data_IF_264889045171
#
_entry.id   IF_264889045171
#
_cell.length_a   1.000
_cell.length_b   1.000
_cell.length_c   1.000
_cell.angle_alpha   90.00
_cell.angle_beta   90.00
_cell.angle_gamma   90.00
#
_symmetry.space_group_name_H-M   'P 1'
#
loop_
_entity.id
_entity.type
_entity.pdbx_description
1 polymer ?
#
# COMPACT_ATOMS: atom_id res chain seq x y z
N UNK A 1 -6.60 -1.11 -17.75
CA UNK A 1 -7.00 -1.41 -16.27
C UNK A 1 -6.63 -0.56 -15.26
N UNK A 2 -5.85 0.26 -14.74
CA UNK A 2 -5.89 0.94 -13.52
C UNK A 2 -6.95 2.27 -13.68
N UNK A 3 -7.25 2.57 -15.22
CA UNK A 3 -8.06 3.67 -14.69
C UNK A 3 -9.34 3.74 -14.15
N UNK A 4 -10.02 1.96 -14.66
CA UNK A 4 -11.19 1.51 -13.65
C UNK A 4 -10.84 1.19 -12.41
N UNK A 5 -9.49 0.50 -12.38
CA UNK A 5 -9.32 0.56 -10.53
C UNK A 5 -9.50 1.55 -9.92
N UNK A 6 -8.58 2.75 -10.35
CA UNK A 6 -9.20 3.87 -9.81
C UNK A 6 -10.22 4.46 -9.53
N UNK A 7 -11.37 4.24 -10.32
CA UNK A 7 -12.26 4.96 -10.38
C UNK A 7 -13.28 3.64 -9.29
N UNK A 8 -12.77 2.32 -9.11
CA UNK A 8 -13.50 1.76 -8.06
C UNK A 8 -12.62 1.87 -6.77
N UNK A 9 -11.58 2.22 -6.56
CA UNK A 9 -10.91 2.67 -5.50
C UNK A 9 -11.13 3.79 -4.89
N UNK A 10 -11.49 4.67 -6.04
CA UNK A 10 -11.87 6.47 -4.96
C UNK A 10 -13.71 6.53 -4.93
N UNK A 11 -14.20 4.98 -5.49
CA UNK A 11 -16.08 5.16 -5.15
C UNK A 11 -16.06 4.62 -3.67
N UNK A 12 -16.70 4.77 -2.72
CA UNK A 12 -17.14 4.12 -1.64
C UNK A 12 -17.24 2.56 -1.74
N UNK A 13 -18.42 2.42 -1.94
CA UNK A 13 -19.13 1.72 -2.70
C UNK A 13 -18.23 0.21 -3.22
N UNK A 14 -17.90 0.60 -4.19
CA UNK A 14 -16.97 -0.31 -5.14
C UNK A 14 -15.32 -0.31 -4.01
N UNK A 15 -14.97 0.46 -3.54
CA UNK A 15 -13.89 0.30 -2.86
C UNK A 15 -13.79 -0.78 -1.76
N UNK A 16 -14.77 -1.06 -1.12
CA UNK A 16 -15.21 -2.10 -0.26
C UNK A 16 -15.32 -3.52 -0.89
N UNK A 17 -16.05 -3.21 -2.44
CA UNK A 17 -15.86 -4.53 -2.81
C UNK A 17 -14.42 -4.80 -3.23
N UNK A 18 -13.90 -4.08 -3.92
CA UNK A 18 -12.19 -4.21 -4.23
C UNK A 18 -12.08 -4.95 -3.23
N UNK A 19 -11.94 -4.55 -1.95
CA UNK A 19 -11.32 -5.08 -0.52
C UNK A 19 -11.68 -6.25 -0.19
N UNK A 20 -12.81 -6.43 -0.66
CA UNK A 20 -13.69 -8.01 -0.10
C UNK A 20 -13.37 -8.82 -1.46
N UNK A 21 -13.06 -8.69 -2.21
CA UNK A 21 -12.91 -9.66 -3.50
C UNK A 21 -10.84 -9.75 -3.09
N UNK A 22 -10.08 -8.96 -2.68
CA UNK A 22 -8.84 -9.14 -3.17
C UNK A 22 -8.35 -9.34 -1.20
N UNK A 23 -9.10 -9.23 -0.40
CA UNK A 23 -8.52 -9.82 1.01
C UNK A 23 -8.39 -11.21 1.21
N UNK A 24 -7.12 -11.47 1.66
CA UNK A 24 -6.73 -12.64 1.69
C UNK A 24 -8.17 -13.67 2.91
N UNK A 25 -8.07 -14.79 2.31
CA UNK A 25 -9.21 -16.02 3.18
C UNK A 25 -9.24 -16.00 4.26
N UNK A 26 -9.91 -16.63 5.03
CA UNK A 26 -9.93 -16.62 6.43
C UNK A 26 -10.62 -17.77 6.81
N UNK A 27 -9.94 -18.68 7.98
CA UNK A 27 -10.77 -19.80 8.16
C UNK A 27 -11.88 -19.85 8.12
N UNK A 28 -12.31 -19.27 8.87
CA UNK A 28 -14.16 -19.02 8.91
C UNK A 28 -14.92 -18.63 8.15
N UNK A 29 -14.80 -17.91 6.61
CA UNK A 29 -15.41 -17.89 5.79
C UNK A 29 -16.68 -18.73 5.34
N UNK A 30 -17.61 -18.15 5.57
CA UNK A 30 -19.32 -18.82 5.02
C UNK A 30 -19.24 -19.62 3.67
N UNK A 31 -18.32 -18.66 2.85
CA UNK A 31 -18.12 -19.52 1.37
C UNK A 31 -16.59 -18.69 0.87
N UNK A 32 -15.95 -19.75 -0.33
CA UNK A 32 -14.32 -19.48 -0.62
C UNK A 32 -14.65 -18.57 -1.69
N UNK A 33 -13.98 -18.02 -1.59
CA UNK A 33 -13.80 -16.37 -2.58
C UNK A 33 -12.32 -17.17 -3.91
N UNK A 34 -12.52 -17.65 -4.72
CA UNK A 34 -11.79 -18.19 -5.19
C UNK A 34 -11.19 -17.24 -7.15
N UNK A 35 -10.64 -16.48 -6.66
CA UNK A 35 -9.63 -15.35 -7.20
C UNK A 35 -8.33 -16.38 -8.51
N UNK A 36 -8.25 -16.51 -9.36
CA UNK A 36 -7.40 -16.90 -10.00
C UNK A 36 -5.90 -16.31 -9.94
N UNK A 37 -4.89 -16.81 -9.87
CA UNK A 37 -3.70 -15.77 -9.65
C UNK A 37 -3.29 -14.91 -10.35
N UNK A 38 -3.44 -14.86 -11.99
CA UNK A 38 -3.93 -13.82 -13.23
C UNK A 38 -4.51 -13.16 -12.70
N UNK A 39 -5.82 -13.07 -12.23
CA UNK A 39 -6.86 -11.97 -11.77
C UNK A 39 -6.28 -11.28 -10.89
N UNK A 40 -5.40 -11.23 -10.03
CA UNK A 40 -5.48 -11.55 -8.33
C UNK A 40 -3.73 -10.21 -8.79
N UNK A 41 -3.04 -10.87 -9.82
CA UNK A 41 -1.68 -10.32 -9.97
C UNK A 41 -1.85 -9.01 -11.03
N UNK A 42 -3.21 -9.34 -11.99
CA UNK A 42 -3.60 -7.99 -12.29
C UNK A 42 -4.22 -6.67 -11.99
N UNK A 43 -4.85 -6.96 -10.82
CA UNK A 43 -5.56 -6.14 -9.40
C UNK A 43 -4.46 -5.38 -8.95
N UNK A 44 -3.52 -6.56 -8.35
CA UNK A 44 -2.26 -5.76 -7.76
C UNK A 44 -1.19 -5.07 -8.72
N UNK A 45 -1.26 -5.14 -9.62
CA UNK A 45 -0.88 -4.25 -10.55
C UNK A 45 -1.23 -2.70 -11.03
N UNK A 46 -2.81 -2.92 -11.30
CA UNK A 46 -3.40 -2.36 -11.33
C UNK A 46 -3.57 -0.81 -10.14
N UNK A 47 -3.46 -1.55 -8.74
CA UNK A 47 -3.45 -0.75 -7.65
C UNK A 47 -2.30 -0.26 -7.55
N UNK A 48 -0.98 -0.98 -7.83
CA UNK A 48 0.41 -0.32 -7.93
C UNK A 48 0.81 1.23 -9.00
N UNK A 49 -0.45 0.66 -10.01
CA UNK A 49 -0.49 1.47 -11.00
C UNK A 49 -1.08 3.32 -10.22
N UNK A 50 -1.72 2.57 -9.31
CA UNK A 50 -2.61 3.73 -9.22
C UNK A 50 -1.83 4.51 -7.64
N UNK A 51 -1.17 4.05 -6.85
CA UNK A 51 0.15 4.11 -5.98
C UNK A 51 0.72 4.90 -6.59
N UNK A 52 1.16 4.75 -7.67
CA UNK A 52 2.38 5.25 -8.72
C UNK A 52 2.47 6.74 -9.03
N UNK A 53 0.78 7.05 -9.40
CA UNK A 53 1.03 8.49 -9.64
C UNK A 53 1.20 9.93 -8.80
N UNK A 54 1.60 10.56 -9.21
CA UNK A 54 2.31 12.07 -8.31
C UNK A 54 1.76 11.90 -7.11
N UNK A 55 2.85 11.62 -6.03
CA UNK A 55 2.26 12.50 -4.43
C UNK A 55 2.06 13.64 -4.23
N UNK A 56 1.24 14.19 -4.19
CA UNK A 56 1.69 15.97 -3.52
C UNK A 56 0.65 15.67 -2.32
N UNK A 57 1.54 15.84 -1.09
CA UNK A 57 0.85 15.97 -0.22
C UNK A 57 0.21 16.91 -0.02
N UNK A 58 -1.10 17.07 0.65
CA UNK A 58 -2.41 17.78 1.02
C UNK A 58 -2.81 18.57 -0.31
N UNK A 59 -2.61 17.82 -1.27
CA UNK A 59 -3.24 18.49 -2.32
C UNK A 59 -4.53 19.26 -2.35
N UNK A 60 -4.76 20.53 -2.47
CA UNK A 60 -5.29 21.95 -2.07
C UNK A 60 -6.42 21.61 -3.43
N UNK A 61 -5.36 21.49 -4.80
CA UNK A 61 -6.06 21.60 -6.30
C UNK A 61 -6.74 21.09 -6.83
N UNK A 62 -6.35 19.62 -6.43
CA UNK A 62 -6.53 18.42 -7.07
C UNK A 62 -6.89 16.83 -6.14
N UNK A 63 -7.25 15.86 -6.56
CA UNK A 63 -7.96 14.73 -5.99
C UNK A 63 -6.53 14.14 -5.13
N UNK A 64 -7.61 14.07 -3.78
CA UNK A 64 -6.62 13.27 -3.08
C UNK A 64 -5.52 12.16 -3.41
N UNK A 65 -4.02 12.13 -2.90
CA UNK A 65 -3.79 10.32 -3.59
C UNK A 65 -4.13 9.72 -2.75
N UNK A 66 -3.88 8.44 -3.44
CA UNK A 66 -4.58 7.02 -2.80
C UNK A 66 -4.34 6.95 -1.30
N UNK A 67 -3.25 7.07 -0.93
CA UNK A 67 -2.66 6.81 0.79
C UNK A 67 -3.11 8.32 1.57
N UNK A 68 -3.66 8.96 0.90
CA UNK A 68 -4.45 9.94 1.98
C UNK A 68 -6.19 10.18 1.54
N UNK A 69 -6.93 9.86 0.48
CA UNK A 69 -8.45 9.65 -0.22
C UNK A 69 -8.55 8.54 0.58
N UNK A 70 -9.89 8.89 1.89
CA UNK A 70 -10.50 8.12 2.50
C UNK A 70 -10.89 6.76 2.04
N UNK A 71 -11.88 6.45 1.48
CA UNK A 71 -12.20 5.29 0.96
C UNK A 71 -10.99 4.56 0.19
N UNK A 72 -10.00 4.94 -0.93
CA UNK A 72 -9.05 4.24 -1.47
C UNK A 72 -8.59 3.87 -0.41
N UNK A 73 -7.89 4.73 0.70
CA UNK A 73 -6.95 4.39 1.79
C UNK A 73 -7.04 3.48 2.80
N UNK A 74 -8.44 3.31 2.72
CA UNK A 74 -8.78 2.12 3.56
C UNK A 74 -9.05 1.03 2.88
N UNK A 75 -9.34 0.62 1.84
CA UNK A 75 -9.06 -0.39 1.20
C UNK A 75 -7.82 -0.96 0.78
N UNK A 76 -6.93 -0.03 0.22
CA UNK A 76 -5.48 -0.11 -0.10
C UNK A 76 -4.47 -0.74 1.24
N UNK A 77 -4.74 0.12 2.33
CA UNK A 77 -4.37 -0.38 3.75
C UNK A 77 -4.38 -1.42 4.63
N UNK A 78 -6.00 -2.03 4.11
CA UNK A 78 -6.43 -3.11 4.40
C UNK A 78 -5.99 -4.36 3.86
N UNK A 79 -5.90 -3.89 2.33
CA UNK A 79 -5.08 -5.14 1.42
C UNK A 79 -3.47 -5.29 1.93
N UNK A 80 -2.72 -4.25 2.22
CA UNK A 80 -1.47 -4.09 2.57
C UNK A 80 -0.83 -5.08 4.10
N UNK A 81 -1.85 -4.39 5.20
CA UNK A 81 -1.65 -4.60 6.51
C UNK A 81 -1.65 -6.46 6.58
N UNK A 82 -2.33 -7.06 5.26
CA UNK A 82 -2.77 -8.23 5.51
C UNK A 82 -1.59 -9.20 4.38
N UNK A 83 -0.93 -8.40 3.59
CA UNK A 83 -0.12 -8.70 2.76
C UNK A 83 0.59 -10.38 3.33
N UNK A 84 1.08 -10.67 4.65
CA UNK A 84 1.87 -11.69 5.09
C UNK A 84 0.59 -12.67 5.07
N UNK A 85 -0.53 -12.28 4.31
CA UNK A 85 -1.67 -14.19 4.64
C UNK A 85 -1.91 -14.23 3.48
N UNK A 86 -1.16 -12.74 2.37
CA UNK A 86 -1.38 -12.99 0.47
C UNK A 86 -0.70 -14.34 0.07
N UNK A 87 0.05 -15.59 0.64
CA UNK A 87 0.50 -16.18 -0.33
C UNK A 87 1.65 -15.92 -0.73
N UNK A 88 1.87 -16.03 -1.99
CA UNK A 88 3.02 -15.93 -2.72
C UNK A 88 2.62 -14.85 -3.74
N UNK A 89 1.53 -14.03 -3.81
CA UNK A 89 1.20 -13.00 -4.47
C UNK A 89 0.91 -11.36 -3.60
N UNK A 90 1.70 -10.50 -3.42
CA UNK A 90 1.82 -9.81 -2.57
C UNK A 90 1.80 -8.53 -3.43
N UNK A 91 0.55 -7.61 -2.53
CA UNK A 91 0.70 -6.08 -3.24
C UNK A 91 1.88 -5.43 -3.03
N UNK A 92 3.00 -5.82 -1.86
CA UNK A 92 4.13 -5.00 -1.70
C UNK A 92 5.52 -5.23 -2.75
N UNK A 93 5.08 -6.41 -3.09
CA UNK A 93 6.25 -6.67 -4.29
C UNK A 93 5.48 -5.95 -5.53
N UNK A 94 4.58 -5.30 -5.53
CA UNK A 94 4.36 -4.60 -6.97
C UNK A 94 4.31 -2.54 -6.76
N UNK A 95 4.07 -3.02 -5.53
CA UNK A 95 4.45 -1.76 -4.98
C UNK A 95 6.08 -1.36 -4.71
N UNK A 96 6.98 -2.72 -4.91
CA UNK A 96 8.74 -2.42 -4.43
C UNK A 96 8.81 -2.16 -6.08
N UNK A 97 8.08 -1.90 -7.01
CA UNK A 97 8.61 -1.77 -8.67
C UNK A 97 8.80 -0.21 -8.83
N UNK A 98 7.57 0.64 -7.78
CA UNK A 98 8.13 1.90 -7.64
C UNK A 98 9.19 2.94 -7.59
N UNK A 99 9.53 3.58 -8.37
CA UNK A 99 10.72 4.44 -8.25
C UNK A 99 10.95 4.70 -6.81
N UNK A 100 12.76 4.65 -6.16
CA UNK A 100 12.87 4.70 -4.89
C UNK A 100 12.60 6.14 -4.09
N UNK A 101 12.88 7.63 -5.22
CA UNK A 101 12.26 8.45 -4.83
C UNK A 101 11.11 8.77 -4.36
N UNK A 102 10.10 8.14 -5.38
CA UNK A 102 8.60 8.27 -5.20
C UNK A 102 8.46 7.45 -3.95
N UNK A 103 8.84 5.67 -3.77
CA UNK A 103 8.42 5.63 -1.93
C UNK A 103 8.77 6.34 -0.90
N UNK A 104 10.36 6.94 -1.20
CA UNK A 104 10.65 8.08 -0.24
C UNK A 104 10.06 9.35 0.07
N UNK A 105 8.93 9.65 -1.20
CA UNK A 105 7.98 10.70 -0.69
C UNK A 105 7.16 10.66 0.18
N UNK A 106 7.09 9.56 0.25
CA UNK A 106 5.61 9.08 1.44
C UNK A 106 5.94 9.11 2.79
N UNK A 107 7.03 9.17 2.96
CA UNK A 107 7.81 9.68 4.69
C UNK A 107 7.00 11.47 4.95
N UNK A 108 6.29 12.17 3.76
CA UNK A 108 6.48 13.50 4.19
C UNK A 108 4.99 13.39 4.51
N UNK A 109 3.96 12.50 4.77
CA UNK A 109 2.89 12.28 6.00
C UNK A 109 3.04 11.42 6.61
N UNK A 110 1.83 11.04 7.92
CA UNK A 110 1.58 10.30 8.93
C UNK A 110 1.18 8.47 7.85
N UNK A 111 0.11 9.00 7.62
CA UNK A 111 -0.28 7.84 6.35
C UNK A 111 0.70 7.01 5.63
N UNK A 112 1.70 7.58 4.77
CA UNK A 112 2.75 7.29 3.87
C UNK A 112 3.52 6.35 4.37
N UNK A 113 4.03 6.60 5.66
CA UNK A 113 4.92 6.68 6.98
C UNK A 113 4.36 4.64 7.19
N UNK A 114 3.21 4.72 7.23
CA UNK A 114 2.79 3.50 7.49
C UNK A 114 2.10 2.49 6.81
N UNK A 115 1.97 2.81 5.52
CA UNK A 115 2.04 2.44 3.97
C UNK A 115 3.76 1.81 3.89
N UNK A 116 4.90 2.49 3.90
CA UNK A 116 6.26 1.94 3.81
C UNK A 116 6.30 0.88 4.97
N UNK A 117 5.81 1.10 6.27
CA UNK A 117 6.08 0.35 7.41
C UNK A 117 5.36 -1.16 6.86
N UNK A 118 4.32 -1.28 6.26
CA UNK A 118 3.64 -2.27 6.02
C UNK A 118 4.35 -3.06 5.32
N UNK A 119 4.68 -2.72 4.27
CA UNK A 119 5.44 -3.04 3.40
C UNK A 119 6.98 -4.06 3.55
N UNK A 120 7.32 -3.17 4.95
CA UNK A 120 8.39 -3.71 5.78
C UNK A 120 8.16 -4.88 6.29
N UNK A 121 6.99 -4.74 7.03
CA UNK A 121 6.32 -6.00 8.26
C UNK A 121 5.63 -7.21 7.77
N UNK A 122 5.01 -6.72 6.88
CA UNK A 122 3.78 -8.07 6.42
C UNK A 122 4.21 -8.40 4.84
N UNK A 123 4.99 -7.30 4.00
CA UNK A 123 6.10 -7.68 2.67
C UNK A 123 7.00 -8.69 2.47
N UNK A 124 6.97 -9.09 1.60
CA UNK A 124 8.20 -9.70 1.09
C UNK A 124 9.70 -8.96 1.50
N UNK A 125 10.77 -9.58 0.88
CA UNK A 125 12.20 -9.47 1.27
C UNK A 125 12.31 -8.26 -0.11
N UNK A 126 11.74 -8.51 -0.86
CA UNK A 126 11.86 -7.41 -2.39
C UNK A 126 11.08 -5.99 -1.60
N UNK A 127 10.31 -5.93 -1.30
CA UNK A 127 9.60 -4.67 -0.88
C UNK A 127 10.73 -4.50 0.76
N UNK A 128 10.63 -4.95 1.18
CA UNK A 128 11.88 -4.81 2.41
C UNK A 128 12.62 -3.53 1.76
N UNK A 129 13.36 -4.66 0.84
CA UNK A 129 15.28 -3.96 0.17
C UNK A 129 14.33 -2.55 -0.12
N UNK A 130 13.16 -2.36 -0.95
CA UNK A 130 12.43 -1.34 -1.73
C UNK A 130 12.29 -0.34 -0.84
N UNK A 131 11.98 -0.64 -0.06
CA UNK A 131 11.77 0.49 1.12
C UNK A 131 12.62 0.87 1.99
N UNK A 132 13.41 -0.05 2.22
CA UNK A 132 14.84 0.51 2.86
C UNK A 132 16.08 1.19 2.28
N UNK A 133 15.85 1.07 0.77
CA UNK A 133 16.70 1.86 -0.06
C UNK A 133 16.66 3.29 -0.47
N UNK A 134 14.73 3.42 -0.16
CA UNK A 134 14.07 5.00 -0.33
C UNK A 134 13.91 5.62 0.65
N UNK A 135 14.22 4.87 2.34
CA UNK A 135 14.10 5.64 3.38
C UNK A 135 14.73 6.28 3.87
N UNK A 136 14.90 7.82 3.75
CA UNK A 136 15.51 8.67 4.25
C UNK A 136 15.83 8.93 5.82
N UNK A 137 16.44 8.04 6.16
CA UNK A 137 16.74 7.78 7.94
C UNK A 137 17.07 9.17 8.46
N UNK A 138 17.81 10.12 7.83
CA UNK A 138 17.87 11.23 8.76
C UNK A 138 16.18 12.30 8.77
N UNK A 139 15.81 12.25 7.79
CA UNK A 139 14.44 12.62 7.65
C UNK A 139 13.27 11.96 8.55
N UNK A 140 13.66 10.88 9.13
CA UNK A 140 12.54 10.39 9.49
C UNK A 140 12.68 9.98 10.62
N UNK A 141 13.91 10.07 11.69
CA UNK A 141 14.11 10.68 13.02
C UNK A 141 13.75 11.93 13.31
N UNK A 142 13.58 12.71 12.80
CA UNK A 142 12.95 13.86 12.78
C UNK A 142 11.58 14.47 12.25
N UNK A 143 10.78 13.58 12.11
CA UNK A 143 9.67 13.68 11.46
C UNK A 143 8.46 13.64 13.05
N UNK A 144 7.99 14.94 13.01
CA UNK A 144 7.16 14.53 14.08
C UNK A 144 6.11 13.39 13.93
N UNK A 145 5.40 12.74 12.54
CA UNK A 145 4.77 11.36 12.74
C UNK A 145 4.81 10.39 13.74
N UNK A 146 4.26 10.20 13.49
CA UNK A 146 3.94 8.40 14.62
C UNK A 146 4.37 7.29 13.77
N UNK A 147 3.89 7.14 12.61
CA UNK A 147 4.21 6.14 11.59
C UNK A 147 5.75 6.31 11.75
N UNK A 148 6.23 7.36 11.17
CA UNK A 148 8.13 7.83 11.25
C UNK A 148 8.58 6.88 12.49
N UNK A 149 8.22 7.37 13.40
CA UNK A 149 8.53 6.71 14.20
C UNK A 149 8.47 4.43 14.67
N UNK A 150 7.29 4.59 13.88
CA UNK A 150 7.00 2.88 14.10
C UNK A 150 7.72 2.54 12.52
N UNK A 151 7.60 2.98 11.59
CA UNK A 151 8.31 2.88 10.32
C UNK A 151 10.21 2.48 10.69
N UNK A 152 10.41 3.31 11.19
CA UNK A 152 12.32 3.87 11.83
C UNK A 152 12.54 2.52 12.95
N UNK A 153 11.48 1.41 13.60
CA UNK A 153 11.51 0.79 14.91
C UNK A 153 11.60 -0.45 14.01
N UNK A 154 10.95 -0.34 12.69
CA UNK A 154 10.67 -1.77 11.92
C UNK A 154 12.00 -2.38 11.08
N UNK A 155 12.65 -0.57 10.57
CA UNK A 155 13.68 -0.96 10.07
C UNK A 155 14.81 -1.12 10.44
N UNK A 156 15.00 -0.84 11.99
CA UNK A 156 16.18 -1.33 12.84
C UNK A 156 15.54 -2.63 13.52
N UNK A 157 14.76 -2.85 13.94
CA UNK A 157 14.53 -4.58 13.78
C UNK A 157 15.15 -5.04 12.76
N UNK A 158 16.50 -5.82 12.77
CA UNK A 158 17.01 -6.84 12.41
C UNK A 158 16.17 -8.39 12.00
#
# INVERSE_FOLDING_TARGET
MAANMEELLFNKMTSTLVLNMLEPEVENEPFKRVIDDEDKIACFKAIAEVVGKEFIPFNLEGDPHIIEAGCARFAFMNLLKRDDLQGNIKLSDYLAELPSDHLGSFIAINNGCFVLRNMVKSGSAKAKIAVTKAANLKALKKSPHIGAKHLMEELESK
#
